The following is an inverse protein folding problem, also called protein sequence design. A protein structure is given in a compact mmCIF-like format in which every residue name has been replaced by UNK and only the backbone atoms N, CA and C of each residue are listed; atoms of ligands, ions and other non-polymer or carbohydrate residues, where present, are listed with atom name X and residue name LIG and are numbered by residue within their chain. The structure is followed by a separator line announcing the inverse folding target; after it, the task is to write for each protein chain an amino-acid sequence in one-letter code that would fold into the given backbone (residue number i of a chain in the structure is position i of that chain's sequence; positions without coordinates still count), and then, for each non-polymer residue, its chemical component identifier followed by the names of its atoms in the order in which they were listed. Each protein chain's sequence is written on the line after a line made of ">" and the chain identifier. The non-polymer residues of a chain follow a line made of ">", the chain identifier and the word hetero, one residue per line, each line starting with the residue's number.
data_IF_425504116173
#
_entry.id   IF_425504116173
#
_cell.length_a   1.000
_cell.length_b   1.000
_cell.length_c   1.000
_cell.angle_alpha   90.00
_cell.angle_beta   90.00
_cell.angle_gamma   90.00
#
_symmetry.space_group_name_H-M   'P 1'
#
loop_
_entity.id
_entity.type
_entity.pdbx_description
1 polymer ?
#
# COMPACT_ATOMS: atom_id res chain seq x y z
N UNK A 1 -17.99 -7.51 -9.82
CA UNK A 1 -16.76 -7.89 -10.02
C UNK A 1 -16.64 -9.75 -9.28
N UNK A 2 -17.47 -9.61 -8.42
CA UNK A 2 -16.68 -11.32 -7.70
C UNK A 2 -17.26 -12.31 -8.70
N UNK A 3 -17.43 -12.37 -9.37
CA UNK A 3 -18.06 -13.62 -10.43
C UNK A 3 -17.29 -14.64 -11.34
N UNK A 4 -16.46 -13.59 -12.11
CA UNK A 4 -15.42 -14.28 -12.49
C UNK A 4 -14.86 -15.43 -12.16
N UNK A 5 -14.17 -14.74 -10.63
CA UNK A 5 -13.23 -16.52 -10.09
C UNK A 5 -14.60 -17.00 -9.30
N UNK A 6 -15.84 -17.12 -9.46
CA UNK A 6 -16.40 -18.38 -9.68
C UNK A 6 -16.07 -19.17 -10.96
N UNK A 7 -15.66 -18.95 -12.00
CA UNK A 7 -15.69 -19.67 -13.13
C UNK A 7 -14.18 -20.19 -13.43
N UNK A 8 -13.14 -19.07 -12.98
CA UNK A 8 -11.85 -20.10 -12.81
C UNK A 8 -10.90 -20.28 -11.95
N UNK A 9 -11.17 -19.82 -10.16
CA UNK A 9 -10.93 -19.61 -9.21
C UNK A 9 -11.68 -20.61 -7.94
N UNK A 10 -11.78 -21.75 -8.66
CA UNK A 10 -12.82 -22.46 -7.80
C UNK A 10 -12.18 -23.10 -6.66
N UNK A 11 -10.52 -23.72 -6.79
CA UNK A 11 -9.62 -24.45 -5.82
C UNK A 11 -8.85 -23.78 -5.51
N UNK A 12 -8.10 -23.80 -4.36
CA UNK A 12 -6.62 -22.90 -4.33
C UNK A 12 -5.69 -23.46 -5.15
N UNK A 13 -5.83 -24.32 -5.86
CA UNK A 13 -4.82 -24.95 -6.95
C UNK A 13 -5.27 -23.78 -8.31
N UNK A 14 -5.74 -23.23 -8.64
CA UNK A 14 -6.55 -22.63 -9.62
C UNK A 14 -5.48 -21.57 -9.30
N UNK A 15 -4.79 -20.81 -8.36
CA UNK A 15 -3.88 -19.79 -8.29
C UNK A 15 -2.10 -20.36 -8.42
N UNK A 16 -2.00 -21.61 -8.02
CA UNK A 16 -1.13 -22.18 -8.37
C UNK A 16 0.07 -21.58 -9.12
N UNK A 17 -0.36 -20.75 -10.42
CA UNK A 17 0.07 -20.30 -11.53
C UNK A 17 -0.20 -19.09 -11.42
N UNK A 18 -0.89 -18.28 -10.71
CA UNK A 18 -0.98 -16.73 -10.41
C UNK A 18 0.40 -15.55 -11.02
N UNK A 19 0.67 -15.19 -12.45
CA UNK A 19 0.97 -14.42 -12.66
C UNK A 19 1.64 -13.14 -11.93
N UNK A 20 3.30 -12.60 -11.62
CA UNK A 20 3.33 -11.87 -10.87
C UNK A 20 3.35 -10.52 -11.64
N UNK A 21 3.18 -9.59 -11.60
CA UNK A 21 3.49 -7.92 -12.33
C UNK A 21 2.76 -8.35 -13.78
N UNK A 22 1.76 -8.10 -13.83
CA UNK A 22 0.68 -8.24 -15.10
C UNK A 22 0.53 -7.13 -15.07
N UNK A 23 0.27 -6.09 -14.78
CA UNK A 23 0.16 -4.52 -15.09
C UNK A 23 1.99 -4.24 -15.21
N UNK A 24 1.93 -2.94 -15.51
CA UNK A 24 3.52 -2.38 -15.93
C UNK A 24 2.82 -0.62 -15.54
N UNK A 25 3.59 0.02 -15.51
CA UNK A 25 3.67 1.59 -14.49
C UNK A 25 4.25 2.20 -16.29
N UNK A 26 4.56 3.47 -16.97
CA UNK A 26 4.82 3.73 -17.83
C UNK A 26 6.39 3.83 -17.49
N UNK A 27 7.17 3.88 -17.88
CA UNK A 27 8.51 4.17 -17.59
C UNK A 27 9.29 5.26 -17.60
N UNK A 28 8.95 6.43 -18.83
CA UNK A 28 9.06 7.65 -18.89
C UNK A 28 8.11 8.22 -18.11
N UNK A 29 6.99 8.33 -17.53
CA UNK A 29 6.67 8.78 -16.20
C UNK A 29 7.15 8.54 -14.80
N UNK A 30 7.96 7.05 -15.21
CA UNK A 30 7.90 6.69 -14.02
C UNK A 30 9.66 7.66 -13.70
N UNK A 31 10.70 7.45 -14.85
CA UNK A 31 11.67 8.08 -14.58
C UNK A 31 11.61 9.86 -14.53
N UNK A 32 10.75 10.79 -14.98
CA UNK A 32 10.23 11.62 -14.95
C UNK A 32 9.99 12.38 -13.07
N UNK A 33 9.19 11.25 -12.49
CA UNK A 33 8.98 11.56 -11.54
C UNK A 33 10.46 10.72 -9.92
N UNK A 34 10.84 10.17 -10.23
CA UNK A 34 12.10 9.86 -9.92
C UNK A 34 12.74 11.30 -10.22
N UNK A 35 13.09 11.99 -10.81
CA UNK A 35 13.73 12.78 -10.84
C UNK A 35 12.76 14.55 -10.39
N UNK A 36 11.46 14.66 -10.70
CA UNK A 36 10.98 15.25 -9.75
C UNK A 36 11.11 15.47 -8.17
N UNK A 37 10.72 14.14 -7.69
CA UNK A 37 11.21 14.00 -6.45
C UNK A 37 12.46 13.81 -5.75
N UNK A 38 13.43 13.73 -6.76
CA UNK A 38 15.39 13.94 -6.14
C UNK A 38 15.26 12.67 -5.35
N UNK A 39 14.77 11.82 -5.59
CA UNK A 39 14.99 10.39 -5.15
C UNK A 39 16.20 9.78 -5.13
N UNK A 40 17.11 9.97 -6.12
CA UNK A 40 18.43 9.19 -6.62
C UNK A 40 18.65 8.10 -5.90
N UNK A 41 19.51 7.27 -4.99
CA UNK A 41 19.59 5.83 -4.98
C UNK A 41 19.21 5.89 -3.14
N UNK A 42 18.33 6.09 -3.22
CA UNK A 42 17.66 6.08 -1.53
C UNK A 42 16.44 5.00 -1.31
N UNK A 43 16.55 4.25 -0.84
CA UNK A 43 15.49 3.40 -0.44
C UNK A 43 14.12 4.12 -0.24
N UNK A 44 13.06 3.48 -0.95
CA UNK A 44 11.33 4.28 -0.53
C UNK A 44 10.77 3.56 -0.46
N UNK A 45 10.30 4.00 0.70
CA UNK A 45 8.96 3.06 1.12
C UNK A 45 7.44 3.89 0.75
N UNK A 46 6.81 3.76 -0.11
CA UNK A 46 5.37 3.76 -0.29
C UNK A 46 4.78 3.84 0.68
N UNK A 47 3.65 4.29 1.44
CA UNK A 47 2.96 4.57 2.46
C UNK A 47 1.05 5.35 2.54
N UNK A 48 0.68 4.21 2.27
CA UNK A 48 -1.15 3.94 2.56
C UNK A 48 -1.27 3.77 3.77
N UNK A 49 -2.62 4.39 4.70
CA UNK A 49 -2.84 3.99 6.11
C UNK A 49 -3.92 3.78 6.40
N UNK A 50 -4.72 4.54 5.25
CA UNK A 50 -6.17 4.56 5.63
C UNK A 50 -6.90 4.62 4.67
N UNK A 51 -8.27 4.02 4.29
CA UNK A 51 -9.28 4.03 3.62
C UNK A 51 -10.42 5.09 3.50
N UNK A 52 -11.10 5.49 2.83
CA UNK A 52 -12.23 7.44 3.12
C UNK A 52 -13.67 6.57 2.66
N UNK A 53 -13.58 5.40 1.95
CA UNK A 53 -15.16 4.95 1.56
C UNK A 53 -16.09 4.45 2.42
N UNK A 54 -16.03 4.26 3.93
CA UNK A 54 -17.25 3.79 4.79
C UNK A 54 -16.99 4.00 6.05
N UNK A 55 -18.58 3.66 6.57
CA UNK A 55 -18.35 3.88 8.02
C UNK A 55 -17.92 2.57 8.72
N UNK A 56 -17.17 1.62 8.20
CA UNK A 56 -16.06 0.84 8.55
C UNK A 56 -14.93 1.13 8.62
N UNK A 57 -14.71 2.15 8.15
CA UNK A 57 -13.23 2.32 7.96
C UNK A 57 -12.31 2.87 8.63
N UNK A 58 -12.69 3.57 10.15
CA UNK A 58 -11.95 3.84 11.03
C UNK A 58 -11.93 2.34 11.48
N UNK A 59 -12.54 1.16 11.31
CA UNK A 59 -11.74 -0.05 12.11
C UNK A 59 -10.73 -0.51 11.05
N UNK A 60 -10.60 0.04 10.53
CA UNK A 60 -9.10 -0.67 8.89
C UNK A 60 -8.30 0.49 8.97
N UNK A 61 -8.69 1.41 9.85
CA UNK A 61 -7.43 2.44 9.30
C UNK A 61 -6.38 2.57 10.80
N UNK A 62 -5.17 2.83 10.30
CA UNK A 62 -4.37 3.49 11.52
C UNK A 62 -4.20 5.13 11.29
N UNK A 63 -3.99 5.29 12.17
CA UNK A 63 -3.08 6.93 11.92
C UNK A 63 -1.88 6.95 11.58
N UNK A 64 -1.32 8.22 10.92
CA UNK A 64 0.00 8.03 10.09
C UNK A 64 0.80 8.40 12.07
N UNK A 65 0.70 8.77 12.43
CA UNK A 65 1.22 8.46 13.91
C UNK A 65 1.58 7.05 13.97
N UNK A 66 0.68 6.10 14.55
CA UNK A 66 0.79 4.70 14.61
C UNK A 66 1.64 4.56 13.60
N UNK A 67 1.15 4.49 12.78
CA UNK A 67 2.11 3.92 11.04
C UNK A 67 3.44 3.95 11.10
N UNK A 68 3.44 4.98 11.58
CA UNK A 68 5.50 5.82 11.46
C UNK A 68 5.94 5.14 12.58
N UNK A 69 6.10 4.83 13.90
CA UNK A 69 6.48 4.40 14.30
C UNK A 69 7.09 3.10 13.94
N UNK A 70 6.66 2.41 12.92
CA UNK A 70 7.07 1.05 12.16
C UNK A 70 8.74 1.43 11.47
N UNK A 71 8.55 3.42 11.30
CA UNK A 71 10.11 3.26 10.18
C UNK A 71 10.47 3.97 11.20
N UNK A 72 10.72 4.53 12.36
CA UNK A 72 11.79 4.36 13.54
C UNK A 72 13.21 4.48 13.31
N UNK A 73 14.32 5.08 13.13
CA UNK A 73 15.58 4.94 13.15
C UNK A 73 16.05 4.53 11.67
N UNK A 74 15.26 4.11 10.80
CA UNK A 74 15.32 3.80 9.80
C UNK A 74 15.91 4.55 8.41
N UNK A 75 17.40 4.46 7.83
CA UNK A 75 17.46 5.94 6.89
C UNK A 75 16.44 5.16 5.36
N UNK A 76 15.38 5.67 5.05
CA UNK A 76 14.28 5.62 3.97
C UNK A 76 13.98 6.99 3.96
N UNK A 77 13.18 6.76 2.71
CA UNK A 77 12.22 7.94 2.12
C UNK A 77 10.65 7.18 2.09
N UNK A 78 9.61 7.78 3.19
CA UNK A 78 9.00 7.50 3.09
C UNK A 78 8.05 8.65 1.84
N UNK A 79 7.19 7.58 1.07
CA UNK A 79 6.53 8.59 -0.32
C UNK A 79 5.20 8.58 0.32
N UNK A 80 4.15 9.70 0.02
CA UNK A 80 2.69 9.31 0.43
C UNK A 80 1.91 8.53 -0.64
N UNK A 81 1.24 7.48 -0.75
CA UNK A 81 1.19 7.19 -1.95
C UNK A 81 -0.96 6.90 -1.43
N UNK A 82 -1.34 7.68 -0.28
CA UNK A 82 -2.59 7.63 0.44
C UNK A 82 -3.39 9.14 -0.28
N UNK A 83 -4.40 8.51 -0.97
CA UNK A 83 -5.70 9.34 -1.54
C UNK A 83 -6.18 9.77 -0.62
N UNK A 84 -6.39 11.02 -1.13
CA UNK A 84 -7.25 12.49 -0.28
C UNK A 84 -6.52 13.18 0.37
N UNK A 85 -7.35 14.22 0.73
CA UNK A 85 -6.52 15.52 1.86
C UNK A 85 -6.02 15.05 3.21
N UNK A 86 -4.36 14.89 3.10
CA UNK A 86 -3.71 14.28 3.72
C UNK A 86 -2.83 15.31 4.67
N UNK A 87 -2.31 16.66 3.76
CA UNK A 87 -1.76 17.39 4.03
C UNK A 87 -1.23 17.91 5.67
N UNK A 88 -2.33 18.14 6.16
CA UNK A 88 -2.42 18.99 8.01
C UNK A 88 -2.07 17.24 8.19
N UNK A 89 -2.18 16.05 8.29
CA UNK A 89 -2.29 14.66 8.85
C UNK A 89 -0.63 14.20 8.44
N UNK A 90 -0.15 14.70 7.67
CA UNK A 90 1.35 14.63 7.21
C UNK A 90 1.93 15.88 8.11
N UNK A 91 1.90 17.18 8.03
CA UNK A 91 2.12 18.14 8.31
C UNK A 91 2.65 18.19 10.02
N UNK A 92 1.49 17.45 11.05
CA UNK A 92 1.22 17.06 12.16
C UNK A 92 2.20 16.24 11.86
N UNK A 93 2.21 14.74 11.88
CA UNK A 93 3.14 13.53 11.65
C UNK A 93 4.62 14.30 11.50
N UNK A 94 4.95 14.55 10.17
CA UNK A 94 6.74 15.36 10.61
C UNK A 94 6.97 16.51 11.62
N UNK A 95 6.15 17.35 11.95
CA UNK A 95 6.25 18.34 13.48
C UNK A 95 7.08 17.02 14.66
N UNK A 96 5.59 16.02 14.73
CA UNK A 96 5.57 15.16 15.92
C UNK A 96 6.91 14.07 16.02
N UNK A 97 7.68 14.11 15.01
CA UNK A 97 8.00 12.41 14.97
C UNK A 97 9.68 12.81 14.52
N UNK A 98 9.72 13.84 13.60
CA UNK A 98 10.62 14.44 12.62
C UNK A 98 11.10 13.90 11.45
N UNK A 99 9.96 12.50 10.95
CA UNK A 99 10.14 11.93 9.86
C UNK A 99 9.42 12.56 8.60
N UNK A 100 10.12 12.68 7.66
CA UNK A 100 9.46 13.50 6.65
C UNK A 100 8.65 12.48 5.87
N UNK A 101 7.60 13.04 5.32
CA UNK A 101 7.01 12.18 4.21
C UNK A 101 6.99 12.98 2.75
N UNK A 102 7.40 12.41 1.81
CA UNK A 102 7.38 13.00 0.17
C UNK A 102 6.47 12.74 -0.28
N UNK A 103 6.04 13.94 -0.88
CA UNK A 103 4.61 13.62 -1.61
C UNK A 103 5.07 14.50 -2.94
N UNK A 104 3.84 13.93 -4.09
CA UNK A 104 4.33 14.21 -5.42
C UNK A 104 3.36 15.33 -6.02
N UNK A 105 3.48 16.44 -5.73
CA UNK A 105 2.32 17.22 -6.52
C UNK A 105 1.91 17.25 -7.93
N UNK A 106 2.49 16.64 -8.65
CA UNK A 106 1.65 16.65 -10.44
C UNK A 106 1.25 15.00 -10.25
N UNK A 107 1.17 14.15 -9.00
CA UNK A 107 0.12 12.92 -9.11
C UNK A 107 -1.50 13.44 -8.46
N UNK A 108 -2.12 12.86 -8.19
CA UNK A 108 -3.17 12.53 -7.91
C UNK A 108 -3.94 11.58 -7.59
N UNK A 109 -3.65 11.21 -6.44
CA UNK A 109 -3.69 9.39 -6.17
C UNK A 109 -4.52 8.63 -5.78
N UNK A 110 -5.91 9.53 -6.46
CA UNK A 110 -6.56 9.02 -6.51
C UNK A 110 -7.54 9.04 -7.97
N UNK A 111 -7.44 10.06 -8.66
CA UNK A 111 -7.83 10.25 -9.75
C UNK A 111 -6.87 9.76 -11.04
N UNK A 112 -5.86 9.95 -10.90
CA UNK A 112 -4.97 9.35 -11.59
C UNK A 112 -4.02 8.04 -11.51
N UNK A 113 -4.26 7.09 -11.82
CA UNK A 113 -4.02 5.66 -11.78
C UNK A 113 -2.65 5.56 -12.59
N UNK A 114 -2.35 5.96 -13.65
CA UNK A 114 -0.94 5.57 -14.03
C UNK A 114 0.42 6.66 -12.79
N UNK A 115 -0.32 7.52 -12.54
CA UNK A 115 0.67 8.42 -11.89
C UNK A 115 1.40 7.60 -10.97
N UNK A 116 0.05 6.77 -9.96
CA UNK A 116 -0.09 6.38 -9.02
C UNK A 116 1.03 4.80 -9.60
N UNK A 117 0.48 4.37 -10.26
CA UNK A 117 0.68 3.23 -10.59
C UNK A 117 2.72 3.50 -10.85
N UNK A 118 3.28 4.91 -11.50
CA UNK A 118 4.54 5.33 -11.48
C UNK A 118 5.15 5.70 -10.46
N UNK A 119 4.34 5.46 -8.70
CA UNK A 119 4.94 6.29 -7.62
C UNK A 119 5.05 5.10 -6.93
N UNK A 120 4.23 3.93 -7.20
CA UNK A 120 4.64 2.61 -6.59
C UNK A 120 5.57 2.21 -7.59
N UNK A 121 5.72 2.08 -8.51
CA UNK A 121 7.04 1.39 -9.37
C UNK A 121 8.32 2.17 -8.85
N UNK A 122 8.29 3.49 -8.44
CA UNK A 122 9.79 4.17 -7.35
C UNK A 122 9.86 3.16 -5.97
N UNK A 123 9.30 2.75 -5.66
CA UNK A 123 8.79 1.78 -4.19
C UNK A 123 9.90 1.22 -4.12
N UNK A 124 10.72 0.88 -3.26
CA UNK A 124 11.81 -0.71 -3.03
C UNK A 124 10.43 -1.36 -2.45
N UNK A 125 9.56 -1.29 -1.46
CA UNK A 125 8.88 -1.81 -0.38
C UNK A 125 7.01 -0.77 -0.64
N UNK A 126 6.12 -1.04 -0.51
CA UNK A 126 4.99 -0.44 0.13
C UNK A 126 4.53 -0.98 0.82
N UNK A 127 3.93 -0.12 2.00
CA UNK A 127 3.31 -0.79 3.44
C UNK A 127 1.86 0.14 3.12
N UNK A 128 1.13 -1.14 2.92
CA UNK A 128 -0.16 -0.39 2.85
C UNK A 128 -1.77 -1.01 3.69
N UNK A 129 -2.71 -0.40 4.52
CA UNK A 129 -3.79 -1.26 4.60
C UNK A 129 -4.53 -1.30 3.79
N UNK A 130 -5.87 -2.16 3.76
CA UNK A 130 -6.26 -2.95 2.32
C UNK A 130 -7.50 -1.57 1.78
N UNK A 131 -6.55 -1.50 0.82
CA UNK A 131 -7.39 -0.51 -0.13
C UNK A 131 -6.70 -0.60 -1.71
N UNK A 132 -7.34 0.29 -2.43
CA UNK A 132 -7.13 0.30 -3.89
C UNK A 132 -5.26 0.30 -4.22
N UNK A 133 -4.77 1.10 -3.38
CA UNK A 133 -2.70 0.92 -3.57
C UNK A 133 -2.04 -0.87 -3.41
N UNK A 134 -2.74 -1.22 -2.31
CA UNK A 134 -1.92 -2.80 -2.14
C UNK A 134 -2.83 -3.84 -3.46
N UNK A 135 -3.77 -3.42 -4.33
CA UNK A 135 -4.17 -4.59 -5.40
C UNK A 135 -3.98 -3.99 -6.75
N UNK A 136 -3.26 -2.36 -6.27
CA UNK A 136 -2.49 -1.90 -7.71
C UNK A 136 -1.11 -2.24 -7.50
N UNK A 137 -0.36 -2.38 -6.28
CA UNK A 137 1.09 -2.78 -6.27
C UNK A 137 1.06 -4.12 -6.38
N UNK A 138 0.40 -4.86 -5.81
CA UNK A 138 0.20 -6.66 -6.21
C UNK A 138 0.39 -6.72 -7.80
N UNK A 139 -0.73 -6.16 -8.47
CA UNK A 139 -0.80 -6.01 -9.79
C UNK A 139 0.85 -5.72 -10.67
N UNK A 140 1.05 -4.57 -10.09
CA UNK A 140 2.60 -4.23 -10.62
C UNK A 140 3.60 -5.18 -10.05
N UNK A 141 3.58 -6.35 -9.15
CA UNK A 141 4.26 -7.55 -8.51
C UNK A 141 5.34 -6.62 -7.94
N UNK A 142 5.03 -5.49 -7.27
CA UNK A 142 5.68 -4.81 -6.24
C UNK A 142 5.68 -5.27 -4.35
N UNK A 143 6.59 -6.00 -3.93
CA UNK A 143 6.61 -6.29 -3.06
C UNK A 143 6.04 -5.12 -1.75
N UNK A 144 5.01 -5.77 -1.12
CA UNK A 144 4.05 -5.29 -0.28
C UNK A 144 3.28 -5.82 1.00
N UNK A 145 3.74 -5.31 2.09
CA UNK A 145 3.72 -5.51 3.33
C UNK A 145 1.73 -4.99 3.36
N UNK A 146 0.62 -6.07 3.92
CA UNK A 146 -0.63 -5.34 3.60
C UNK A 146 -1.18 -5.34 5.41
N UNK A 147 -1.35 -4.35 6.26
CA UNK A 147 -1.57 -4.36 7.09
C UNK A 147 -3.23 -4.80 6.93
N UNK A 148 -3.78 -5.68 7.90
CA UNK A 148 -5.11 -6.24 7.70
C UNK A 148 -6.04 -5.76 9.01
N UNK A 149 -7.24 -5.57 9.08
CA UNK A 149 -7.71 -5.46 10.47
C UNK A 149 -7.74 -6.85 10.43
N UNK A 150 -8.19 -7.10 12.21
CA UNK A 150 -9.00 -8.45 13.18
C UNK A 150 -10.24 -8.73 11.62
N UNK A 151 -11.02 -8.20 11.26
CA UNK A 151 -11.92 -9.17 10.06
C UNK A 151 -11.73 -7.92 9.57
N UNK A 152 -10.86 -9.03 7.94
CA UNK A 152 -10.70 -8.44 6.92
C UNK A 152 -11.06 -8.50 6.03
N UNK A 153 -11.75 -8.28 4.79
CA UNK A 153 -12.07 -8.63 3.51
C UNK A 153 -12.15 -9.89 3.12
N UNK A 154 -12.73 -10.77 2.54
CA UNK A 154 -12.79 -12.41 2.00
C UNK A 154 -11.81 -12.55 1.43
N UNK A 155 -11.32 -11.69 0.15
CA UNK A 155 -10.29 -12.00 -0.26
C UNK A 155 -8.75 -12.46 0.04
N UNK A 156 -8.70 -11.44 1.40
CA UNK A 156 -7.69 -12.30 2.24
C UNK A 156 -7.47 -13.29 2.70
N UNK A 157 -8.81 -14.13 2.72
CA UNK A 157 -8.90 -15.76 3.17
C UNK A 157 -8.38 -15.33 4.85
N UNK A 158 -8.60 -16.02 5.54
CA UNK A 158 -8.00 -16.62 6.70
C UNK A 158 -6.82 -17.47 7.13
N UNK A 159 -6.21 -16.95 8.10
CA UNK A 159 -4.95 -17.69 9.00
C UNK A 159 -3.91 -17.77 7.85
N UNK A 160 -3.45 -16.82 7.01
CA UNK A 160 -2.52 -16.74 6.09
C UNK A 160 -1.37 -15.48 6.29
N UNK A 161 -0.55 -15.17 5.89
CA UNK A 161 0.78 -14.42 5.94
C UNK A 161 1.01 -14.21 4.41
N UNK A 162 0.32 -14.75 3.61
CA UNK A 162 0.36 -14.74 1.99
C UNK A 162 -0.48 -14.41 1.12
N UNK A 163 -1.14 -13.98 0.25
CA UNK A 163 -1.88 -13.14 -1.00
C UNK A 163 -2.07 -14.24 -2.16
N UNK A 164 -3.09 -15.70 -2.36
CA UNK A 164 -2.93 -15.95 -3.45
C UNK A 164 -3.50 -15.07 -5.04
N UNK A 165 -3.79 -14.38 -4.54
CA UNK A 165 -4.25 -13.32 -5.45
C UNK A 165 -2.49 -12.40 -6.24
N UNK A 166 -1.75 -11.98 -5.31
CA UNK A 166 -0.68 -11.34 -5.67
C UNK A 166 0.41 -11.75 -4.68
N UNK A 167 1.53 -13.13 -5.81
CA UNK A 167 2.34 -13.39 -4.92
C UNK A 167 3.45 -12.50 -4.08
N UNK A 168 3.59 -11.54 -4.47
CA UNK A 168 4.65 -10.95 -3.52
C UNK A 168 4.08 -9.63 -2.44
N UNK A 169 2.86 -10.00 -2.41
CA UNK A 169 2.24 -9.32 -0.94
C UNK A 169 2.39 -10.18 0.11
N UNK A 170 2.82 -9.79 1.57
CA UNK A 170 2.72 -10.14 2.89
C UNK A 170 1.64 -9.85 3.74
N UNK A 171 0.84 -10.38 4.33
CA UNK A 171 -0.18 -10.28 5.32
C UNK A 171 0.14 -10.08 6.75
N UNK A 172 0.22 -9.34 7.38
CA UNK A 172 0.17 -8.81 9.05
C UNK A 172 -1.25 -8.36 8.96
N UNK A 173 -1.99 -9.04 10.07
CA UNK A 173 -3.49 -9.17 10.65
C UNK A 173 -3.11 -9.09 12.05
N UNK A 174 -4.10 -7.62 12.70
CA UNK A 174 -4.03 -7.83 13.76
C UNK A 174 -4.72 -8.67 14.88
N UNK A 175 -4.29 -9.25 15.92
CA UNK A 175 -4.47 -10.13 16.43
C UNK A 175 -5.58 -10.16 17.32
N UNK A 176 -6.19 -8.78 17.90
CA UNK A 176 -7.35 -8.61 18.66
C UNK A 176 -7.65 -7.08 17.92
N UNK A 177 -8.97 -7.28 18.09
CA UNK A 177 -10.14 -6.06 17.20
C UNK A 177 -9.48 -4.42 17.75
N UNK A 178 -9.12 -3.81 16.87
CA UNK A 178 -7.98 -2.52 16.86
C UNK A 178 -6.73 -2.56 18.15
N UNK A 179 -6.18 -3.34 17.67
CA UNK A 179 -4.73 -3.53 18.55
C UNK A 179 -3.71 -3.84 17.34
N UNK A 180 -3.19 -3.05 16.72
CA UNK A 180 -2.02 -2.84 16.47
C UNK A 180 -0.71 -3.06 16.38
N UNK A 181 -0.45 -3.61 17.98
CA UNK A 181 0.41 -3.10 18.74
C UNK A 181 1.53 -4.76 18.46
N UNK A 182 1.01 -5.26 17.49
CA UNK A 182 1.22 -6.75 17.74
C UNK A 182 1.69 -7.31 16.07
N UNK A 183 1.68 -5.50 15.22
CA UNK A 183 1.93 -5.83 13.76
C UNK A 183 3.48 -6.31 13.71
#
# INVERSE_FOLDING_TARGET
>A
MGSLPRLFRNDIKDFENTVTGYLKADKDRVDMLREELGLGNKKVVGISWKSIKSLHTQKKSLSLKEFGTLFKDVDIVLLNLQYGDVDNEIKEFTKSTGIEVLQCGSVDNREDLDGLAALIELCDLVVSTSNVTVHLAGALGKETWVLLPYVANFWWLLDRTDSIWYPTLKLYRQKKFQDWSTI
#
